data_IF_634399292724
#
_entry.id   IF_634399292724
#
_cell.length_a   1.000
_cell.length_b   1.000
_cell.length_c   1.000
_cell.angle_alpha   90.00
_cell.angle_beta   90.00
_cell.angle_gamma   90.00
#
_symmetry.space_group_name_H-M   'P 1'
#
loop_
_entity.id
_entity.type
_entity.pdbx_description
1 polymer ?
#
# COMPACT_ATOMS: atom_id res chain seq x y z
N UNK A 1 -27.46 9.08 -23.93
CA UNK A 1 -26.71 8.37 -24.53
C UNK A 1 -24.91 8.49 -23.73
N UNK A 2 -24.75 9.52 -23.18
CA UNK A 2 -23.59 9.14 -22.33
C UNK A 2 -23.30 8.29 -20.89
N UNK A 3 -24.83 8.54 -20.48
CA UNK A 3 -24.81 7.79 -19.46
C UNK A 3 -24.28 6.01 -19.55
N UNK A 4 -24.84 5.62 -20.83
CA UNK A 4 -24.23 3.94 -21.17
C UNK A 4 -22.96 4.27 -21.07
N UNK A 5 -22.66 4.97 -21.70
CA UNK A 5 -21.08 5.23 -22.38
C UNK A 5 -20.24 4.91 -20.81
N UNK A 6 -20.65 5.42 -20.07
CA UNK A 6 -19.85 5.74 -19.00
C UNK A 6 -19.74 4.37 -17.66
N UNK A 7 -20.97 3.84 -17.70
CA UNK A 7 -21.50 2.47 -17.32
C UNK A 7 -20.45 1.41 -17.49
N UNK A 8 -20.70 1.11 -19.25
CA UNK A 8 -19.53 0.35 -19.77
C UNK A 8 -18.35 0.77 -19.41
N UNK A 9 -17.44 2.14 -19.66
CA UNK A 9 -16.49 1.74 -19.44
C UNK A 9 -16.31 1.43 -17.74
N UNK A 10 -16.73 1.48 -16.98
CA UNK A 10 -16.74 1.22 -15.27
C UNK A 10 -16.98 -0.01 -15.12
N UNK A 11 -17.62 -1.02 -16.35
CA UNK A 11 -17.86 -2.45 -15.93
C UNK A 11 -16.60 -3.08 -16.41
N UNK A 12 -16.18 -2.44 -17.57
CA UNK A 12 -14.60 -2.70 -18.04
C UNK A 12 -13.85 -2.70 -17.17
N UNK A 13 -13.18 -1.67 -16.56
CA UNK A 13 -12.66 -1.29 -15.76
C UNK A 13 -12.53 -2.37 -14.79
N UNK A 14 -13.73 -2.61 -14.01
CA UNK A 14 -13.76 -3.35 -13.25
C UNK A 14 -13.91 -4.82 -13.63
N UNK A 15 -13.67 -5.38 -14.74
CA UNK A 15 -13.21 -6.34 -14.87
C UNK A 15 -11.88 -6.99 -15.29
N UNK A 16 -11.62 -5.94 -15.55
CA UNK A 16 -9.91 -5.55 -15.78
C UNK A 16 -9.74 -6.06 -14.56
N UNK A 17 -9.31 -5.09 -13.63
CA UNK A 17 -8.96 -4.92 -12.75
C UNK A 17 -9.29 -6.19 -11.59
N UNK A 18 -9.98 -6.69 -11.62
CA UNK A 18 -10.69 -8.40 -11.15
C UNK A 18 -9.81 -9.67 -11.80
N UNK A 19 -9.15 -9.17 -13.04
CA UNK A 19 -8.40 -10.13 -13.53
C UNK A 19 -6.74 -10.18 -13.62
N UNK A 20 -6.55 -8.28 -13.07
CA UNK A 20 -4.85 -8.63 -12.78
C UNK A 20 -4.93 -8.72 -11.44
N UNK A 21 -6.01 -7.94 -10.39
CA UNK A 21 -5.85 -9.01 -8.90
C UNK A 21 -6.03 -10.25 -8.94
N UNK A 22 -6.69 -11.34 -9.78
CA UNK A 22 -6.43 -12.88 -9.89
C UNK A 22 -5.08 -13.42 -10.29
N UNK A 23 -3.81 -12.42 -11.14
CA UNK A 23 -2.95 -12.92 -11.57
C UNK A 23 -2.30 -12.81 -11.14
N UNK A 24 -2.02 -11.14 -10.42
CA UNK A 24 -0.94 -11.18 -9.63
C UNK A 24 -0.60 -12.18 -8.20
N UNK A 25 -2.04 -12.57 -7.43
CA UNK A 25 -2.65 -13.31 -6.46
C UNK A 25 -1.80 -14.80 -6.87
N UNK A 26 -2.20 -15.31 -8.04
CA UNK A 26 -1.46 -16.08 -7.89
C UNK A 26 0.01 -16.07 -8.37
N UNK A 27 0.98 -15.32 -9.18
CA UNK A 27 2.24 -15.60 -8.89
C UNK A 27 2.68 -15.20 -7.49
N UNK A 28 1.94 -14.43 -6.48
CA UNK A 28 2.52 -14.61 -5.33
C UNK A 28 2.34 -15.53 -4.26
N UNK A 29 1.00 -16.54 -4.78
CA UNK A 29 1.24 -17.59 -3.93
C UNK A 29 2.10 -18.66 -4.35
N UNK A 30 2.87 -18.48 -6.00
CA UNK A 30 3.80 -19.75 -6.11
C UNK A 30 4.95 -19.16 -5.58
N UNK A 31 5.26 -17.61 -5.88
CA UNK A 31 6.41 -16.93 -4.79
C UNK A 31 7.05 -17.26 -3.65
N UNK A 32 5.45 -17.46 -2.59
CA UNK A 32 5.58 -17.98 -1.33
C UNK A 32 6.05 -19.55 -1.03
N UNK A 33 5.14 -20.36 -1.97
CA UNK A 33 5.79 -21.88 -2.04
C UNK A 33 7.18 -21.54 -2.26
N UNK A 34 7.54 -21.16 -3.12
CA UNK A 34 8.71 -21.40 -3.63
C UNK A 34 10.12 -20.92 -2.59
N UNK A 35 9.51 -19.95 -1.69
CA UNK A 35 10.21 -19.26 -0.08
C UNK A 35 10.47 -19.93 1.11
N UNK A 36 9.19 -20.76 0.75
CA UNK A 36 8.76 -22.02 1.89
C UNK A 36 10.02 -22.94 1.32
N UNK A 37 9.91 -23.62 0.51
CA UNK A 37 10.33 -25.18 0.06
C UNK A 37 11.83 -24.25 0.03
N UNK A 38 12.48 -23.24 -0.61
CA UNK A 38 13.91 -22.69 -0.13
C UNK A 38 14.67 -23.12 1.01
N UNK A 39 13.56 -22.45 2.08
CA UNK A 39 14.06 -22.20 3.61
C UNK A 39 14.11 -23.87 3.85
N UNK A 40 13.23 -24.83 3.37
CA UNK A 40 13.29 -26.28 3.99
C UNK A 40 14.68 -27.26 3.21
N UNK A 41 15.71 -26.30 2.25
CA UNK A 41 16.33 -27.32 1.82
C UNK A 41 17.43 -27.55 2.95
N UNK A 42 17.84 -28.67 3.12
CA UNK A 42 19.24 -28.72 4.05
C UNK A 42 20.47 -27.90 3.14
N UNK A 43 20.98 -26.82 3.85
CA UNK A 43 21.97 -26.13 3.82
C UNK A 43 21.87 -24.97 4.01
N UNK A 44 20.40 -24.46 3.38
CA UNK A 44 20.23 -23.21 3.17
C UNK A 44 20.60 -22.11 4.41
N UNK A 45 20.32 -22.41 5.59
CA UNK A 45 21.41 -21.65 6.51
C UNK A 45 22.80 -21.46 6.72
N UNK A 46 23.64 -22.55 5.83
CA UNK A 46 25.01 -22.43 6.13
C UNK A 46 25.50 -21.51 5.19
N UNK A 47 24.78 -20.32 4.18
CA UNK A 47 25.08 -19.31 3.23
C UNK A 47 25.15 -18.15 4.53
N UNK A 48 26.33 -17.69 4.48
CA UNK A 48 26.04 -15.99 4.70
C UNK A 48 24.86 -14.80 5.09
N UNK A 49 24.31 -15.21 3.55
CA UNK A 49 23.39 -14.16 3.31
C UNK A 49 21.92 -14.86 3.13
N UNK A 50 22.09 -16.03 3.77
CA UNK A 50 20.39 -16.64 4.18
C UNK A 50 19.55 -15.91 4.56
N UNK A 51 19.98 -15.11 5.83
CA UNK A 51 18.90 -13.97 6.29
C UNK A 51 18.22 -13.12 5.73
N UNK A 52 19.23 -12.48 4.94
CA UNK A 52 19.26 -11.34 4.20
C UNK A 52 18.45 -11.35 2.59
N UNK A 53 18.36 -12.95 2.26
CA UNK A 53 17.93 -13.33 0.93
C UNK A 53 16.62 -13.66 1.65
N UNK A 54 16.11 -14.34 2.57
CA UNK A 54 14.83 -14.58 3.01
C UNK A 54 14.12 -13.33 3.44
N UNK A 55 14.47 -12.65 4.00
CA UNK A 55 13.89 -11.64 4.41
C UNK A 55 13.74 -10.50 3.15
N UNK A 56 14.67 -10.68 2.00
CA UNK A 56 14.00 -9.81 0.99
C UNK A 56 12.96 -10.23 0.28
N UNK A 57 12.99 -11.67 0.19
CA UNK A 57 11.78 -12.37 -0.58
C UNK A 57 10.86 -12.24 0.22
N UNK A 58 10.68 -12.55 1.43
CA UNK A 58 9.67 -12.60 2.43
C UNK A 58 8.82 -11.23 2.05
N UNK A 59 9.68 -10.01 2.43
CA UNK A 59 9.40 -8.75 2.40
C UNK A 59 8.54 -8.28 0.89
N UNK A 60 9.32 -8.51 0.03
CA UNK A 60 8.67 -8.56 -1.48
C UNK A 60 7.10 -9.66 -1.72
N UNK A 61 6.93 -10.28 -0.64
CA UNK A 61 5.35 -11.28 -1.06
C UNK A 61 4.49 -10.03 -0.15
N UNK A 62 5.13 -9.69 0.91
CA UNK A 62 4.03 -8.71 1.97
C UNK A 62 3.60 -7.96 1.16
N UNK A 63 4.29 -6.88 0.81
CA UNK A 63 4.06 -5.60 -0.27
C UNK A 63 2.94 -6.35 -1.77
N UNK A 64 3.18 -7.09 -1.82
CA UNK A 64 2.64 -7.62 -3.24
C UNK A 64 1.40 -7.98 -2.93
N UNK A 65 0.91 -8.60 -1.62
CA UNK A 65 -0.25 -8.80 -0.79
C UNK A 65 -0.64 -7.78 -0.66
N UNK A 66 -0.27 -6.68 -0.01
CA UNK A 66 -1.08 -5.57 0.12
C UNK A 66 -0.95 -4.97 -0.68
N UNK A 67 -1.03 -5.00 -1.84
CA UNK A 67 -0.74 -4.04 -3.51
C UNK A 67 -1.88 -4.54 -3.84
N UNK A 68 -2.19 -6.11 -4.14
CA UNK A 68 -3.56 -6.47 -4.24
C UNK A 68 -4.41 -6.18 -4.02
N UNK A 69 -4.14 -5.70 -2.27
CA UNK A 69 -5.73 -5.28 -1.38
C UNK A 69 -6.24 -4.16 -1.84
N UNK A 70 -4.92 -3.30 -1.59
CA UNK A 70 -5.25 -1.74 -2.72
C UNK A 70 -5.98 -1.97 -4.56
N UNK A 71 -5.69 -3.11 -4.93
CA UNK A 71 -6.26 -2.96 -6.54
C UNK A 71 -7.87 -3.21 -6.33
N UNK A 72 -7.98 -4.31 -5.12
CA UNK A 72 -9.46 -4.90 -5.42
C UNK A 72 -10.16 -3.81 -4.65
N UNK A 73 -9.76 -3.22 -3.47
CA UNK A 73 -10.10 -2.21 -2.40
C UNK A 73 -10.25 -0.78 -3.03
N UNK A 74 -11.04 -0.16 -3.61
CA UNK A 74 -10.82 1.04 -4.60
C UNK A 74 -11.16 2.43 -3.30
N UNK A 75 -10.81 1.92 -2.07
CA UNK A 75 -10.19 2.89 -0.91
C UNK A 75 -8.97 3.18 -0.82
N UNK A 76 -7.99 3.76 -1.20
CA UNK A 76 -6.76 4.19 -1.21
C UNK A 76 -6.35 4.68 0.31
N UNK A 77 -6.77 4.18 1.30
CA UNK A 77 -6.89 5.12 2.96
C UNK A 77 -5.56 4.40 3.18
N UNK A 78 -4.99 3.71 2.98
CA UNK A 78 -3.68 3.03 3.02
C UNK A 78 -2.74 3.02 2.02
N UNK A 79 -2.53 3.14 0.74
CA UNK A 79 -1.70 3.18 -0.20
C UNK A 79 -0.06 3.71 0.19
N UNK A 80 -0.01 4.96 1.50
CA UNK A 80 0.83 5.85 1.74
C UNK A 80 1.63 4.45 2.87
N UNK A 81 0.94 3.92 3.23
CA UNK A 81 1.33 3.22 4.06
C UNK A 81 2.30 1.66 3.51
N UNK A 82 1.59 1.13 2.63
CA UNK A 82 1.99 0.65 1.74
C UNK A 82 3.43 1.22 1.38
N UNK A 83 3.49 1.85 0.78
CA UNK A 83 4.10 2.57 -0.40
C UNK A 83 5.92 2.53 1.38
N UNK A 84 4.99 3.19 2.13
CA UNK A 84 6.53 3.73 3.33
C UNK A 84 6.58 1.79 4.11
N UNK A 85 5.54 1.08 3.98
CA UNK A 85 6.57 -0.55 4.29
C UNK A 85 7.18 -1.05 2.92
N UNK A 86 6.52 -0.51 1.90
CA UNK A 86 7.62 -1.04 0.67
C UNK A 86 9.09 -0.13 0.60
N UNK A 87 9.02 0.77 0.62
CA UNK A 87 10.46 1.58 1.08
C UNK A 87 11.46 1.61 2.30
N UNK A 88 10.74 1.07 3.40
CA UNK A 88 11.47 0.56 4.76
C UNK A 88 12.30 -0.82 4.23
N UNK A 89 11.57 -1.58 3.95
CA UNK A 89 12.19 -2.72 3.36
C UNK A 89 13.38 -2.97 2.51
N UNK A 90 13.03 -1.99 1.56
CA UNK A 90 14.43 -2.02 0.71
C UNK A 90 15.77 -0.85 1.41
N UNK A 91 15.30 -0.37 2.15
CA UNK A 91 16.27 0.66 3.04
C UNK A 91 16.61 -0.32 3.99
N UNK A 92 16.28 -1.07 4.55
CA UNK A 92 16.70 -2.35 5.32
C UNK A 92 17.58 -3.42 5.16
N UNK A 93 16.87 -3.84 3.62
CA UNK A 93 17.60 -5.46 3.28
C UNK A 93 18.97 -4.67 2.27
N UNK A 94 18.81 -3.74 1.53
CA UNK A 94 19.84 -3.09 0.66
C UNK A 94 21.15 -2.67 1.29
N UNK A 95 22.63 -2.77 1.12
CA UNK A 95 23.30 -2.19 1.58
C UNK A 95 23.36 -1.56 0.52
N UNK A 96 23.16 -0.46 1.04
CA UNK A 96 22.98 1.27 0.48
C UNK A 96 24.19 1.95 1.27
N UNK A 97 24.82 2.42 0.22
CA UNK A 97 25.67 3.48 0.57
C UNK A 97 25.32 4.78 1.63
N UNK A 98 25.98 5.32 2.39
CA UNK A 98 25.42 6.14 3.89
C UNK A 98 24.84 7.35 3.07
N UNK A 99 25.10 7.71 1.72
CA UNK A 99 23.98 9.09 1.50
C UNK A 99 22.57 8.43 0.62
N UNK A 100 22.47 7.23 0.63
CA UNK A 100 21.19 6.53 -0.14
C UNK A 100 20.46 6.47 0.70
N UNK A 101 21.18 5.84 2.10
CA UNK A 101 19.83 6.03 3.32
C UNK A 101 19.39 7.43 3.78
N UNK A 102 20.39 8.48 3.36
CA UNK A 102 20.07 9.49 4.47
C UNK A 102 18.99 10.14 2.82
N UNK A 103 19.34 9.76 1.91
CA UNK A 103 17.65 10.25 0.14
C UNK A 103 16.86 9.29 0.87
N UNK A 104 16.84 8.22 1.09
CA UNK A 104 15.42 7.17 1.18
C UNK A 104 14.76 8.00 2.24
N UNK A 105 15.23 8.38 3.66
CA UNK A 105 14.83 8.55 4.83
C UNK A 105 14.08 10.38 4.14
N UNK A 106 14.82 11.23 3.89
CA UNK A 106 14.34 11.86 3.28
C UNK A 106 12.77 12.15 2.20
N UNK A 107 13.21 10.88 1.36
CA UNK A 107 12.15 10.59 0.51
C UNK A 107 10.82 10.74 1.59
N UNK A 108 10.92 9.47 2.53
CA UNK A 108 9.94 9.42 3.33
C UNK A 108 8.94 10.55 3.90
N UNK A 109 9.95 11.13 4.26
CA UNK A 109 9.54 12.24 5.19
C UNK A 109 8.70 13.44 4.27
N UNK A 110 9.23 13.51 2.81
CA UNK A 110 8.68 14.36 1.74
C UNK A 110 7.05 13.85 1.48
N UNK A 111 7.01 11.99 1.10
CA UNK A 111 5.94 11.47 1.01
C UNK A 111 5.01 12.01 1.86
N UNK A 112 5.45 11.66 3.49
CA UNK A 112 4.35 12.09 4.90
C UNK A 112 4.20 13.58 4.81
N UNK A 113 4.98 14.57 4.13
CA UNK A 113 4.49 15.69 4.44
C UNK A 113 3.75 16.25 3.22
N UNK A 114 3.75 15.51 1.83
CA UNK A 114 2.90 15.38 0.87
C UNK A 114 1.18 15.22 1.49
N UNK A 115 1.45 13.88 2.08
CA UNK A 115 0.17 13.39 2.74
C UNK A 115 -0.37 14.05 3.67
N UNK A 116 -0.17 14.86 4.59
CA UNK A 116 -0.50 16.10 5.51
C UNK A 116 -0.84 17.06 4.86
N UNK A 117 -0.56 17.82 3.79
CA UNK A 117 -0.50 18.82 3.19
C UNK A 117 -1.84 19.24 2.16
N UNK A 118 -1.97 17.71 1.79
CA UNK A 118 -3.05 17.19 1.10
C UNK A 118 -3.98 16.94 1.10
N UNK A 119 -3.79 16.02 2.12
CA UNK A 119 -5.14 14.87 2.85
C UNK A 119 -5.80 15.46 3.85
N UNK A 120 -5.32 17.05 4.55
CA UNK A 120 -6.18 17.94 5.47
C UNK A 120 -7.32 18.07 4.89
N UNK A 121 -8.17 17.55 5.85
CA UNK A 121 -9.90 17.80 5.29
C UNK A 121 -10.66 19.16 5.59
N UNK A 122 -10.81 20.30 3.89
CA UNK A 122 -11.22 20.96 3.87
C UNK A 122 -12.66 20.28 4.66
N UNK A 123 -12.30 20.25 6.05
CA UNK A 123 -13.92 20.90 6.26
C UNK A 123 -13.74 22.77 6.70
N UNK A 124 -14.31 23.10 5.72
CA UNK A 124 -14.93 24.20 5.22
C UNK A 124 -15.94 24.30 6.97
N UNK A 125 -15.23 25.27 7.66
CA UNK A 125 -15.91 26.26 9.29
C UNK A 125 -16.63 26.54 8.46
N UNK A 126 -18.30 26.34 9.59
CA UNK A 126 -19.32 26.94 8.64
C UNK A 126 -20.31 26.37 8.88
N UNK A 127 -21.25 25.47 10.19
CA UNK A 127 -22.80 26.31 9.93
C UNK A 127 -22.59 26.81 11.31
N UNK A 128 -23.31 27.53 11.85
CA UNK A 128 -23.46 28.80 12.88
C UNK A 128 -24.07 28.51 13.82
N UNK A 129 -23.44 28.92 15.18
CA UNK A 129 -24.35 29.33 16.18
C UNK A 129 -25.48 29.63 16.01
N UNK A 130 -26.49 28.53 16.45
CA UNK A 130 -27.76 29.37 16.99
C UNK A 130 -28.28 28.87 18.11
N UNK A 131 -28.36 29.80 19.85
CA UNK A 131 -28.20 29.45 20.75
C UNK A 131 -29.94 28.88 20.91
N UNK A 132 -29.90 28.09 22.38
CA UNK A 132 -30.96 27.58 22.99
C UNK A 132 -31.70 28.87 23.12
N UNK A 133 -33.43 29.41 22.32
CA UNK A 133 -34.16 29.88 22.73
C UNK A 133 -35.21 29.60 22.92
N UNK A 134 -35.49 28.98 23.30
CA UNK A 134 -37.03 29.38 23.89
C UNK A 134 -38.62 29.35 23.06
N UNK A 135 -38.88 27.83 22.98
CA UNK A 135 -40.71 27.66 22.31
C UNK A 135 -40.96 26.51 22.90
N UNK A 136 -41.38 26.11 24.48
CA UNK A 136 -41.72 25.43 25.07
C UNK A 136 -42.64 25.82 26.09
N UNK A 137 -43.32 26.87 25.82
CA UNK A 137 -44.74 27.60 26.73
C UNK A 137 -45.31 28.49 26.62
N UNK A 138 -46.22 27.59 25.73
CA UNK A 138 -47.69 28.42 25.62
C UNK A 138 -48.56 27.09 25.10
#
# INVERSE_FOLDING_TARGET
MKEKIQNRIYKLATYIEIFFAISIDIVILILAVKLVVEVAQPGYFNQAEALTTFLQNALNLVVGVEFVKMLVRHTPDNVIEVLIFALSRHVIVYHLEMWEWLVGVLCIAVLFTIRKFLFTPFHREGDEDTPVQEELAE
#
